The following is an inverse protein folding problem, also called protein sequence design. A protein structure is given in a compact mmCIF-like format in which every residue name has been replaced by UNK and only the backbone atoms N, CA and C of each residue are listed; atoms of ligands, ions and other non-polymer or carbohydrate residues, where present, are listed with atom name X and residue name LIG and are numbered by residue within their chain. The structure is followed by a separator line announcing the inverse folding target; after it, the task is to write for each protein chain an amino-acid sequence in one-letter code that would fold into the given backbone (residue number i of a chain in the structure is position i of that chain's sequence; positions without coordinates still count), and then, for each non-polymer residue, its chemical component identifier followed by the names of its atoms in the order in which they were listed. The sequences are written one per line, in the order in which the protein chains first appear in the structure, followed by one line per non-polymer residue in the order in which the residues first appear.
data_IF_926185419349
#
_entry.id   IF_926185419349
#
_cell.length_a   1.000
_cell.length_b   1.000
_cell.length_c   1.000
_cell.angle_alpha   90.00
_cell.angle_beta   90.00
_cell.angle_gamma   90.00
#
_symmetry.space_group_name_H-M   'P 1'
#
loop_
_entity.id
_entity.type
_entity.pdbx_description
1 polymer ?
#
# COMPACT_ATOMS: atom_id res chain seq x y z
N UNK A 1 13.05 5.53 8.77
CA UNK A 1 12.23 6.65 7.96
C UNK A 1 11.63 6.32 6.74
N UNK A 2 10.83 6.22 6.08
CA UNK A 2 10.60 5.89 3.86
C UNK A 2 10.53 7.77 3.85
N UNK A 3 10.76 7.89 2.71
CA UNK A 3 10.16 8.67 2.46
C UNK A 3 8.44 9.24 1.98
N UNK A 4 7.79 8.07 2.02
CA UNK A 4 6.22 8.61 2.02
C UNK A 4 5.56 8.86 3.75
N UNK A 5 5.92 8.72 4.80
CA UNK A 5 6.21 9.05 6.51
C UNK A 5 6.27 10.03 6.26
N UNK A 6 7.89 10.81 5.81
CA UNK A 6 7.89 12.12 5.61
C UNK A 6 7.43 12.83 4.84
N UNK A 7 6.95 12.54 3.87
CA UNK A 7 5.56 13.18 3.12
C UNK A 7 4.46 14.07 3.92
N UNK A 8 4.27 12.94 4.11
CA UNK A 8 2.68 12.69 5.60
C UNK A 8 3.04 13.48 6.39
N UNK A 9 4.47 13.48 7.29
CA UNK A 9 4.86 14.57 8.10
C UNK A 9 4.84 15.81 7.67
N UNK A 10 5.42 15.94 6.78
CA UNK A 10 5.58 17.42 6.23
C UNK A 10 4.42 17.87 5.95
N UNK A 11 2.74 17.17 5.33
CA UNK A 11 2.09 17.80 5.04
C UNK A 11 0.70 18.08 6.28
N UNK A 12 1.45 17.81 7.40
CA UNK A 12 0.56 17.34 8.64
C UNK A 12 -0.52 16.54 8.33
N UNK A 13 -0.56 15.44 7.58
CA UNK A 13 -1.70 14.42 7.89
C UNK A 13 -1.33 13.49 9.08
N UNK A 14 -2.88 13.46 9.33
CA UNK A 14 -2.21 12.51 10.74
C UNK A 14 -2.56 10.87 9.85
N UNK A 15 -1.55 10.25 10.42
CA UNK A 15 -1.44 9.02 10.21
C UNK A 15 -0.69 7.96 11.19
N UNK A 16 -0.80 6.60 10.96
CA UNK A 16 -0.71 6.06 12.07
C UNK A 16 0.23 4.83 11.32
N UNK A 17 1.62 4.51 11.79
CA UNK A 17 2.51 2.94 10.98
C UNK A 17 2.46 2.45 11.25
N UNK A 18 1.93 1.28 10.85
CA UNK A 18 1.54 -0.02 11.22
C UNK A 18 2.79 -1.21 10.72
N UNK A 19 3.26 -1.85 11.67
CA UNK A 19 4.66 -2.73 11.40
C UNK A 19 3.97 -4.10 10.86
N UNK A 20 4.70 -5.37 10.73
CA UNK A 20 4.88 -6.33 10.84
C UNK A 20 5.88 -7.31 10.03
N UNK A 21 5.86 -8.57 10.54
CA UNK A 21 7.11 -8.94 10.24
C UNK A 21 6.81 -9.58 8.65
N UNK A 22 7.47 -9.52 8.01
CA UNK A 22 7.25 -10.34 6.38
C UNK A 22 8.23 -11.43 6.01
N UNK A 23 7.37 -12.08 5.81
CA UNK A 23 7.49 -13.78 5.52
C UNK A 23 8.30 -13.65 3.97
N UNK A 24 9.77 -14.86 3.65
CA UNK A 24 10.13 -14.69 2.36
C UNK A 24 9.03 -14.98 1.38
N UNK A 25 8.82 -14.81 0.70
CA UNK A 25 8.34 -14.90 -0.99
C UNK A 25 6.56 -14.83 -0.58
N UNK A 26 6.11 -13.90 0.53
CA UNK A 26 4.51 -13.86 0.79
C UNK A 26 4.42 -12.50 -0.26
N UNK A 27 2.90 -12.75 -0.07
CA UNK A 27 2.69 -11.03 -0.89
C UNK A 27 2.43 -10.16 0.05
N UNK A 28 2.88 -8.82 -0.15
CA UNK A 28 3.05 -7.95 0.85
C UNK A 28 1.64 -7.70 1.36
N UNK A 29 0.39 -7.53 -0.23
CA UNK A 29 -0.73 -6.88 0.63
C UNK A 29 -1.72 -7.63 1.32
N UNK A 30 -2.05 -9.65 0.87
CA UNK A 30 -2.65 -10.04 1.41
C UNK A 30 -2.01 -10.19 2.65
N UNK A 31 -0.81 -10.49 3.48
CA UNK A 31 0.31 -10.43 4.63
C UNK A 31 0.05 -9.93 5.48
N UNK A 32 -0.07 -8.56 4.91
CA UNK A 32 -0.71 -7.34 5.74
C UNK A 32 -1.59 -6.84 6.52
N UNK A 33 -2.67 -8.03 5.75
CA UNK A 33 -4.36 -7.95 6.40
C UNK A 33 -4.43 -9.13 7.01
N UNK A 34 -3.41 -9.97 6.79
CA UNK A 34 -3.54 -11.18 7.73
C UNK A 34 -3.08 -10.82 9.11
N UNK A 35 -2.00 -10.59 8.78
CA UNK A 35 -0.90 -10.38 9.88
C UNK A 35 -1.24 -8.83 10.87
N UNK A 36 -1.66 -7.48 10.35
CA UNK A 36 -2.56 -6.95 11.06
C UNK A 36 -3.88 -6.80 11.49
N UNK A 37 -4.71 -8.18 11.40
CA UNK A 37 -6.13 -8.66 11.41
C UNK A 37 -6.87 -7.70 11.37
N UNK A 38 -6.78 -7.03 9.52
CA UNK A 38 -7.71 -6.51 8.96
C UNK A 38 -8.44 -6.76 7.60
N UNK A 39 -9.81 -6.08 7.95
CA UNK A 39 -10.13 -6.28 6.47
C UNK A 39 -9.25 -6.64 5.23
N UNK A 40 -9.13 -7.27 4.44
CA UNK A 40 -7.94 -7.09 3.13
C UNK A 40 -8.90 -5.81 2.09
N UNK A 41 -10.22 -5.64 2.40
CA UNK A 41 -10.56 -4.87 1.45
C UNK A 41 -10.09 -2.91 2.22
N UNK A 42 -9.78 -3.11 3.15
CA UNK A 42 -9.40 -2.11 3.64
C UNK A 42 -7.70 -1.71 3.78
N UNK A 43 -6.73 -2.98 3.03
CA UNK A 43 -5.53 -2.56 2.73
C UNK A 43 -5.25 -2.26 1.27
N UNK A 44 -4.78 -1.85 0.86
CA UNK A 44 -4.61 -1.23 -0.72
C UNK A 44 -3.16 -1.36 -1.10
N UNK A 45 -3.39 -1.89 -2.31
CA UNK A 45 -1.80 -2.00 -3.27
C UNK A 45 -2.08 -0.87 -4.22
N UNK A 46 -0.75 -0.38 -4.41
CA UNK A 46 -0.38 0.88 -5.26
C UNK A 46 0.57 0.23 -6.73
N UNK A 47 -0.54 0.19 -7.28
CA UNK A 47 0.03 -0.19 -8.42
C UNK A 47 0.68 0.80 -9.99
N UNK A 48 1.61 0.90 -10.74
CA UNK A 48 1.88 2.12 -11.81
C UNK A 48 1.36 1.09 -12.82
N UNK A 49 0.65 1.99 -13.60
CA UNK A 49 0.21 1.46 -14.90
C UNK A 49 0.54 2.74 -16.36
N UNK A 50 0.65 1.74 -17.21
CA UNK A 50 1.06 2.04 -18.46
C UNK A 50 -0.06 2.81 -19.46
N UNK A 51 -0.88 4.04 -19.66
CA UNK A 51 -2.08 4.16 -20.28
C UNK A 51 -1.82 4.16 -21.53
N UNK A 52 -3.15 3.85 -22.72
CA UNK A 52 -2.86 3.92 -24.33
C UNK A 52 -2.04 4.58 -24.82
N UNK A 53 -1.77 5.81 -24.49
CA UNK A 53 -1.29 7.00 -24.63
C UNK A 53 0.49 7.29 -24.02
N UNK A 54 0.66 6.47 -23.67
CA UNK A 54 2.27 6.11 -23.11
C UNK A 54 2.47 7.03 -21.60
N UNK A 55 1.51 7.36 -21.42
CA UNK A 55 1.63 8.13 -19.66
C UNK A 55 1.48 6.97 -18.64
N UNK A 56 2.18 7.51 -17.45
CA UNK A 56 1.43 6.38 -16.05
C UNK A 56 0.79 7.25 -15.85
N UNK A 57 0.06 6.35 -14.82
CA UNK A 57 -0.90 6.55 -14.14
C UNK A 57 -0.31 5.91 -12.61
N UNK A 58 -0.86 5.86 -11.70
CA UNK A 58 -1.33 5.27 -10.35
C UNK A 58 -2.73 4.78 -10.34
N UNK A 59 -2.85 3.48 -9.89
CA UNK A 59 -3.97 2.80 -9.37
C UNK A 59 -3.83 2.55 -7.83
N UNK A 60 -4.51 2.78 -7.33
CA UNK A 60 -4.73 2.08 -5.53
C UNK A 60 -6.04 1.30 -5.42
N UNK A 61 -5.78 0.34 -5.45
CA UNK A 61 -6.96 -0.52 -5.14
C UNK A 61 -6.76 -2.10 -3.97
N UNK A 62 -7.46 -1.82 -3.40
CA UNK A 62 -7.89 -3.20 -2.22
C UNK A 62 -7.37 -4.16 -2.83
N UNK A 63 -6.55 -4.71 -1.77
CA UNK A 63 -5.37 -6.37 -2.27
C UNK A 63 -6.07 -7.21 -2.93
N UNK A 64 -7.27 -7.34 -2.54
CA UNK A 64 -8.32 -8.54 -2.82
C UNK A 64 -9.13 -7.96 -4.18
N UNK A 65 -8.91 -6.47 -4.74
CA UNK A 65 -9.29 -6.33 -6.22
C UNK A 65 -8.15 -6.16 -6.98
N UNK A 66 -8.63 -6.65 -8.41
CA UNK A 66 -7.83 -6.86 -9.44
C UNK A 66 -7.58 -5.39 -10.26
#
# INVERSE_FOLDING_TARGET
MTPAILAAEKAAVSFRVHEYVHDDGAAYGLEAAEKLGVSPARVFKTLVVLLSDSRHGIAVVPVDAQ
#
